data_IF_147033135416
#
_entry.id   IF_147033135416
#
_cell.length_a   1.000
_cell.length_b   1.000
_cell.length_c   1.000
_cell.angle_alpha   90.00
_cell.angle_beta   90.00
_cell.angle_gamma   90.00
#
_symmetry.space_group_name_H-M   'P 1'
#
loop_
_entity.id
_entity.type
_entity.pdbx_description
1 polymer ?
#
# COMPACT_ATOMS: atom_id res chain seq x y z
N UNK A 1 -7.18 -21.83 -10.54
CA UNK A 1 -8.09 -22.15 -10.51
C UNK A 1 -8.74 -22.72 -12.15
N UNK A 2 -9.76 -22.76 -11.92
CA UNK A 2 -10.99 -22.48 -12.99
C UNK A 2 -10.86 -21.56 -13.99
N UNK A 3 -10.92 -21.71 -15.23
CA UNK A 3 -11.01 -20.73 -16.02
C UNK A 3 -12.01 -19.59 -15.54
N UNK A 4 -11.80 -18.33 -16.10
CA UNK A 4 -12.86 -17.39 -16.08
C UNK A 4 -14.21 -17.89 -16.83
N UNK A 5 -15.52 -17.86 -16.43
CA UNK A 5 -16.56 -17.97 -17.82
C UNK A 5 -16.16 -17.79 -19.19
N UNK A 6 -15.93 -18.36 -20.54
CA UNK A 6 -15.86 -18.06 -21.48
C UNK A 6 -14.39 -17.38 -21.83
N UNK A 7 -13.12 -18.20 -21.21
CA UNK A 7 -11.84 -18.31 -21.74
C UNK A 7 -11.08 -19.89 -21.79
N UNK A 8 -11.05 -19.65 -23.37
CA UNK A 8 -10.44 -21.42 -23.51
C UNK A 8 -9.28 -21.39 -22.59
N UNK A 9 -8.61 -22.32 -22.11
CA UNK A 9 -7.10 -22.68 -21.91
C UNK A 9 -6.36 -22.48 -22.91
N UNK A 10 -4.82 -21.85 -22.86
CA UNK A 10 -3.77 -22.39 -24.06
C UNK A 10 -3.99 -23.69 -24.20
N UNK A 11 -3.56 -24.49 -23.10
CA UNK A 11 -3.52 -25.16 -23.05
C UNK A 11 -4.48 -26.48 -21.93
N UNK A 12 -5.65 -27.36 -22.99
CA UNK A 12 -6.65 -27.38 -22.09
C UNK A 12 -5.77 -28.90 -20.61
N UNK A 13 -6.39 -28.68 -19.73
CA UNK A 13 -6.11 -30.11 -18.63
C UNK A 13 -4.40 -29.46 -17.72
N UNK A 14 -3.72 -28.41 -18.78
CA UNK A 14 -2.34 -27.91 -17.96
C UNK A 14 -2.25 -26.19 -18.04
N UNK A 15 -3.47 -25.83 -18.36
CA UNK A 15 -3.31 -24.19 -17.62
C UNK A 15 -3.78 -23.92 -15.87
N UNK A 16 -2.78 -23.25 -15.75
CA UNK A 16 -3.40 -22.83 -14.36
C UNK A 16 -3.75 -20.88 -13.95
N UNK A 17 -4.79 -21.03 -14.34
CA UNK A 17 -5.24 -19.48 -14.01
C UNK A 17 -4.78 -18.78 -12.48
N UNK A 18 -3.86 -17.97 -12.71
CA UNK A 18 -3.68 -16.94 -11.70
C UNK A 18 -4.32 -15.36 -11.80
N UNK A 19 -5.43 -15.14 -11.14
CA UNK A 19 -5.87 -13.94 -10.90
C UNK A 19 -5.10 -12.38 -10.43
N UNK A 20 -5.20 -11.69 -11.10
CA UNK A 20 -4.31 -10.15 -11.54
C UNK A 20 -3.71 -10.05 -9.84
N UNK A 21 -2.49 -9.67 -9.60
CA UNK A 21 -1.99 -9.47 -8.24
C UNK A 21 -2.79 -10.75 -7.25
N UNK A 22 -2.53 -11.67 -7.66
CA UNK A 22 -2.75 -13.32 -7.04
C UNK A 22 -3.66 -13.08 -6.03
N UNK A 23 -4.98 -12.57 -6.34
CA UNK A 23 -6.27 -12.47 -5.49
C UNK A 23 -6.75 -13.63 -5.37
N UNK A 24 -6.25 -14.68 -4.92
CA UNK A 24 -6.72 -16.22 -4.67
C UNK A 24 -6.37 -16.61 -3.35
N UNK A 25 -6.85 -17.85 -2.86
CA UNK A 25 -6.67 -18.28 -1.60
C UNK A 25 -5.05 -18.77 -1.96
N UNK A 26 -4.47 -19.31 -3.03
CA UNK A 26 -3.04 -19.52 -3.03
C UNK A 26 -2.02 -18.61 -2.24
N UNK A 27 -2.57 -17.71 -2.60
CA UNK A 27 -1.44 -16.02 -1.68
C UNK A 27 -1.75 -16.38 0.22
N UNK A 28 -2.37 -17.27 0.73
CA UNK A 28 -2.75 -17.12 2.16
C UNK A 28 -1.63 -17.81 2.48
N UNK A 29 -0.68 -18.80 1.83
CA UNK A 29 0.29 -19.29 2.67
C UNK A 29 1.45 -18.17 2.94
N UNK A 30 1.60 -17.43 1.87
CA UNK A 30 3.03 -16.43 2.01
C UNK A 30 2.54 -15.65 2.92
N UNK A 31 1.32 -14.64 2.88
CA UNK A 31 0.81 -13.64 3.39
C UNK A 31 0.61 -14.31 5.32
N UNK A 32 0.49 -15.22 5.08
CA UNK A 32 0.37 -15.96 6.84
C UNK A 32 1.59 -15.99 6.95
N UNK A 33 2.56 -16.38 6.70
CA UNK A 33 4.33 -16.43 6.83
C UNK A 33 4.53 -14.85 7.39
N UNK A 34 4.00 -14.20 6.28
CA UNK A 34 4.54 -12.38 6.60
C UNK A 34 3.51 -12.10 8.12
N UNK A 35 2.29 -12.46 8.36
CA UNK A 35 1.80 -12.32 9.41
C UNK A 35 2.51 -12.45 10.63
N UNK A 36 3.13 -13.92 10.60
CA UNK A 36 3.59 -14.27 11.77
C UNK A 36 5.05 -13.73 11.96
N UNK A 37 5.59 -13.36 11.50
CA UNK A 37 7.03 -12.37 10.94
C UNK A 37 6.90 -11.11 11.43
N UNK A 38 5.94 -10.19 11.46
CA UNK A 38 5.15 -9.14 11.84
C UNK A 38 5.18 -8.70 13.21
N UNK A 39 3.96 -9.85 13.83
CA UNK A 39 3.61 -10.49 14.82
C UNK A 39 4.82 -10.70 15.72
N UNK A 40 5.47 -11.78 15.32
CA UNK A 40 6.61 -12.25 15.90
C UNK A 40 7.67 -10.67 16.61
N UNK A 41 7.84 -10.37 14.93
CA UNK A 41 8.99 -8.70 15.23
C UNK A 41 8.14 -7.69 16.12
N UNK A 42 6.76 -7.69 16.03
CA UNK A 42 6.15 -6.56 16.65
C UNK A 42 6.09 -7.26 18.42
N UNK A 43 5.61 -8.29 18.81
CA UNK A 43 5.99 -8.65 20.11
C UNK A 43 7.50 -8.29 20.77
N UNK A 44 8.63 -8.68 20.15
CA UNK A 44 10.24 -8.48 20.43
C UNK A 44 10.47 -6.86 20.40
N UNK A 45 10.39 -5.83 19.49
CA UNK A 45 10.70 -4.97 19.29
C UNK A 45 9.76 -3.84 19.78
N UNK A 46 8.28 -4.35 19.30
CA UNK A 46 7.52 -3.00 19.38
C UNK A 46 7.28 -2.49 20.76
N UNK A 47 7.98 -3.13 22.11
CA UNK A 47 8.13 -2.83 23.50
C UNK A 47 6.75 -2.06 23.94
N UNK A 48 5.35 -3.08 23.16
CA UNK A 48 3.72 -2.57 23.36
C UNK A 48 3.26 -1.65 23.02
N UNK A 49 4.01 -0.83 22.14
CA UNK A 49 3.48 0.07 21.11
C UNK A 49 2.33 -0.26 20.04
N UNK A 50 1.49 0.61 20.03
CA UNK A 50 0.61 0.26 18.69
C UNK A 50 1.55 0.47 17.27
N UNK A 51 0.98 -0.42 16.55
CA UNK A 51 1.30 -0.32 15.31
C UNK A 51 0.71 -0.27 14.17
N UNK A 52 0.83 0.73 13.08
CA UNK A 52 0.21 0.44 11.67
C UNK A 52 1.22 0.28 10.81
N UNK A 53 0.56 -0.53 9.89
CA UNK A 53 1.21 -1.42 8.75
C UNK A 53 0.49 -0.80 7.73
N UNK A 54 1.47 0.07 6.87
CA UNK A 54 1.09 0.91 5.39
C UNK A 54 1.73 0.05 4.18
N UNK A 55 0.90 -0.35 3.42
CA UNK A 55 1.37 -0.89 2.09
C UNK A 55 0.79 -0.22 0.91
N UNK A 56 0.95 -0.18 0.02
CA UNK A 56 0.92 -0.18 -1.41
C UNK A 56 0.09 -1.06 -2.28
N UNK A 57 -1.35 -0.57 -2.18
CA UNK A 57 -2.75 -1.33 -3.14
C UNK A 57 -2.53 -1.15 -4.83
N UNK A 58 -2.92 -1.80 -5.38
CA UNK A 58 -3.11 -2.12 -6.69
C UNK A 58 -4.12 -3.24 -6.46
N UNK A 59 -4.77 -4.31 -6.59
CA UNK A 59 -5.96 -5.21 -6.26
C UNK A 59 -5.68 -5.21 -4.80
N UNK A 60 -5.36 -4.51 -3.89
CA UNK A 60 -5.22 -4.36 -2.64
C UNK A 60 -5.42 -6.28 -1.80
N UNK A 61 -4.97 -7.07 -2.47
CA UNK A 61 -5.14 -8.48 -1.93
C UNK A 61 -3.71 -8.69 -1.06
N UNK A 62 -2.96 -8.60 -1.40
CA UNK A 62 -2.01 -8.48 0.36
C UNK A 62 -2.29 -7.57 1.33
N UNK A 63 -3.20 -6.24 1.58
CA UNK A 63 -3.62 -5.77 2.41
C UNK A 63 -4.84 -6.61 3.47
N UNK A 64 -5.53 -7.05 2.50
CA UNK A 64 -7.22 -7.97 2.43
C UNK A 64 -6.13 -9.24 4.01
N UNK A 65 -5.87 -10.08 2.94
CA UNK A 65 -4.82 -11.03 3.29
C UNK A 65 -3.82 -10.89 4.56
N UNK A 66 -3.45 -9.94 4.69
CA UNK A 66 -2.24 -9.70 6.19
C UNK A 66 -3.03 -9.01 6.70
N UNK A 67 -4.47 -8.31 6.38
CA UNK A 67 -5.28 -7.84 8.00
C UNK A 67 -5.83 -9.49 8.41
N UNK A 68 -6.64 -10.69 7.45
CA UNK A 68 -7.52 -11.62 7.59
C UNK A 68 -6.40 -12.11 9.05
N UNK A 69 -4.93 -12.40 8.42
CA UNK A 69 -4.06 -13.31 9.08
C UNK A 69 -3.97 -12.31 10.48
N UNK A 70 -3.45 -11.39 10.26
CA UNK A 70 -3.32 -10.82 11.86
C UNK A 70 -4.27 -10.80 12.62
N UNK A 71 -5.35 -10.54 12.10
CA UNK A 71 -6.97 -10.16 12.73
C UNK A 71 -7.30 -11.90 13.63
N UNK A 72 -6.69 -12.78 12.80
CA UNK A 72 -6.86 -14.15 13.59
C UNK A 72 -5.93 -14.64 13.88
N UNK A 73 -4.76 -14.74 13.97
CA UNK A 73 -3.20 -14.91 14.93
C UNK A 73 -3.45 -14.29 16.51
N UNK A 74 -4.07 -12.84 16.43
CA UNK A 74 -4.11 -12.04 17.11
C UNK A 74 -5.30 -11.71 18.11
N UNK A 75 -6.40 -12.83 17.64
CA UNK A 75 -7.76 -12.64 18.84
C UNK A 75 -7.66 -12.96 20.02
N UNK A 76 -6.41 -12.81 20.52
CA UNK A 76 -6.55 -12.02 21.74
C UNK A 76 -6.46 -10.55 22.19
N UNK A 77 -5.66 -10.03 21.58
CA UNK A 77 -5.71 -8.41 21.26
C UNK A 77 -4.28 -8.31 21.96
N UNK A 78 -3.31 -9.27 21.94
CA UNK A 78 -2.28 -8.80 23.01
C UNK A 78 -1.79 -7.29 22.09
N UNK A 79 -1.86 -7.83 20.47
CA UNK A 79 -0.90 -6.73 19.95
C UNK A 79 -2.02 -5.38 19.36
N UNK A 80 -1.62 -4.17 19.43
CA UNK A 80 -2.84 -3.39 18.56
C UNK A 80 -1.88 -3.03 17.57
N UNK A 81 -2.11 -4.17 16.53
CA UNK A 81 -1.84 -3.58 15.06
C UNK A 81 -2.80 -3.74 13.73
N UNK A 82 -3.02 -2.57 13.46
CA UNK A 82 -3.71 -1.92 11.96
C UNK A 82 -2.84 -1.79 10.60
N UNK A 83 -3.77 -2.52 9.80
CA UNK A 83 -3.12 -2.39 8.45
C UNK A 83 -4.33 -1.24 7.70
N UNK A 84 -3.60 -0.67 7.10
CA UNK A 84 -3.69 0.60 6.35
C UNK A 84 -3.46 0.35 4.96
N UNK A 85 -4.35 0.69 3.61
CA UNK A 85 -3.89 0.46 2.43
C UNK A 85 -4.06 1.75 1.52
N UNK A 86 -2.68 2.21 0.90
CA UNK A 86 -2.90 3.26 0.01
C UNK A 86 -3.03 2.92 -1.30
N UNK A 87 -4.11 3.64 -1.94
CA UNK A 87 -4.44 3.00 -3.24
C UNK A 87 -3.62 3.77 -4.16
N UNK A 88 -2.83 2.97 -5.22
CA UNK A 88 -1.95 3.17 -6.37
C UNK A 88 -2.81 3.21 -7.56
N UNK A 89 -3.59 2.59 -7.41
CA UNK A 89 -4.56 1.91 -8.74
C UNK A 89 -6.28 2.24 -8.15
N UNK A 90 -6.78 3.44 -9.32
CA UNK A 90 -8.30 3.97 -8.99
C UNK A 90 -8.31 5.17 -7.59
N UNK A 91 -9.11 4.96 -7.07
CA UNK A 91 -9.51 5.69 -6.16
C UNK A 91 -10.28 5.02 -4.88
N UNK A 92 -10.44 5.89 -3.67
CA UNK A 92 -10.83 4.06 -2.37
C UNK A 92 -12.38 3.19 -2.92
N UNK A 93 -13.07 3.88 -3.77
CA UNK A 93 -14.25 3.13 -3.89
C UNK A 93 -13.99 1.94 -5.21
N UNK A 94 -12.77 2.20 -5.81
CA UNK A 94 -11.83 0.76 -6.32
C UNK A 94 -11.38 0.07 -5.60
N UNK A 95 -10.97 0.40 -4.45
CA UNK A 95 -9.61 -0.03 -3.24
C UNK A 95 -10.85 -1.40 -2.77
N UNK A 96 -11.83 -0.39 -2.13
CA UNK A 96 -13.52 -1.41 -1.32
C UNK A 96 -13.27 -2.25 -1.96
N UNK A 97 -13.62 -2.19 -3.02
CA UNK A 97 -14.64 -3.27 -4.44
C UNK A 97 -14.11 -4.00 -4.45
N UNK A 98 -12.42 -3.92 -4.35
CA UNK A 98 -11.42 -5.05 -4.53
C UNK A 98 -11.54 -6.38 -3.45
N UNK A 99 -10.90 -5.48 -2.55
CA UNK A 99 -11.23 -5.64 -1.16
C UNK A 99 -12.11 -6.67 -0.46
N UNK A 100 -13.45 -5.93 -0.64
CA UNK A 100 -14.62 -6.63 -0.60
C UNK A 100 -15.24 -7.95 -1.27
N UNK A 101 -14.72 -7.75 -2.32
CA UNK A 101 -14.95 -9.13 -3.78
C UNK A 101 -13.91 -10.11 -3.22
N UNK A 102 -12.50 -10.23 -2.73
CA UNK A 102 -11.68 -10.99 -2.37
C UNK A 102 -12.30 -11.56 -1.00
N UNK A 103 -12.23 -10.59 -0.02
CA UNK A 103 -13.28 -11.15 1.58
C UNK A 103 -14.43 -11.97 1.32
N UNK A 104 -15.18 -11.87 0.20
CA UNK A 104 -16.61 -12.82 0.18
C UNK A 104 -16.24 -13.81 -0.53
N UNK A 105 -14.94 -14.23 -1.58
CA UNK A 105 -14.52 -14.98 -2.10
C UNK A 105 -13.55 -16.20 -0.66
N UNK A 106 -13.34 -15.30 0.01
CA UNK A 106 -12.80 -15.69 0.92
C UNK A 106 -13.36 -17.03 2.08
N UNK A 107 -14.56 -16.24 1.74
CA UNK A 107 -15.32 -16.84 3.66
C UNK A 107 -14.98 -16.32 4.25
N UNK A 108 -14.54 -15.04 4.33
CA UNK A 108 -13.82 -14.90 5.71
C UNK A 108 -15.59 -14.04 6.61
N UNK A 109 -15.31 -14.73 7.83
CA UNK A 109 -16.57 -14.15 8.93
C UNK A 109 -16.24 -13.05 9.82
N UNK A 110 -14.74 -12.92 9.12
CA UNK A 110 -14.19 -11.65 10.27
C UNK A 110 -14.75 -10.42 9.50
N UNK A 111 -15.37 -9.11 10.04
CA UNK A 111 -15.88 -8.00 9.53
C UNK A 111 -15.44 -7.04 9.28
N UNK A 112 -14.30 -7.08 8.59
CA UNK A 112 -12.88 -6.13 8.52
C UNK A 112 -12.49 -6.28 6.83
N UNK A 113 -12.27 -5.03 6.85
CA UNK A 113 -11.63 -4.92 5.49
C UNK A 113 -10.12 -3.60 6.10
N UNK A 114 -9.24 -3.83 5.73
CA UNK A 114 -7.98 -2.64 5.93
C UNK A 114 -8.84 -0.96 5.83
N UNK A 115 -8.12 -0.35 6.67
CA UNK A 115 -8.53 0.93 6.42
C UNK A 115 -8.01 1.82 5.42
N UNK A 116 -9.06 2.73 3.96
CA UNK A 116 -8.19 2.74 3.03
C UNK A 116 -7.30 4.38 3.08
N UNK A 117 -6.50 4.77 3.32
CA UNK A 117 -6.02 5.95 3.54
C UNK A 117 -6.30 7.21 2.02
N UNK A 118 -6.93 8.07 2.43
CA UNK A 118 -7.23 8.85 1.39
C UNK A 118 -6.09 9.77 0.94
N UNK A 119 -6.04 10.12 -0.69
CA UNK A 119 -4.69 10.74 -1.03
C UNK A 119 -4.26 12.27 -0.21
N UNK A 120 -5.49 12.89 0.72
CA UNK A 120 -5.30 13.81 0.90
C UNK A 120 -6.15 13.72 2.62
N UNK A 121 -5.26 14.32 3.73
CA UNK A 121 -5.79 14.12 5.11
C UNK A 121 -6.87 14.87 5.60
N UNK A 122 -7.18 14.43 6.02
CA UNK A 122 -8.38 15.42 6.66
C UNK A 122 -8.21 16.55 7.45
N UNK A 123 -7.11 17.47 6.89
CA UNK A 123 -6.92 18.36 7.98
C UNK A 123 -7.19 19.95 6.76
N UNK A 124 -8.10 21.47 6.99
CA UNK A 124 -8.39 22.20 7.25
C UNK A 124 -6.92 22.83 6.53
N UNK A 125 -6.44 22.79 7.15
CA UNK A 125 -5.18 23.38 7.31
C UNK A 125 -3.91 23.37 6.28
N UNK A 126 -3.86 21.93 5.86
CA UNK A 126 -3.21 21.07 4.78
C UNK A 126 -4.30 21.97 3.02
N UNK A 127 -5.41 21.66 3.26
CA UNK A 127 -6.31 21.87 2.72
C UNK A 127 -6.05 23.82 2.23
N UNK A 128 -6.14 24.30 2.84
CA UNK A 128 -6.38 25.85 2.77
C UNK A 128 -4.43 26.32 2.11
N UNK A 129 -2.98 25.60 2.61
CA UNK A 129 -2.02 25.56 2.27
C UNK A 129 -1.90 25.03 0.48
N UNK A 130 -2.58 24.14 0.40
CA UNK A 130 -3.06 23.77 -0.87
C UNK A 130 -4.16 23.64 -1.44
N UNK A 131 -4.43 24.63 -1.84
CA UNK A 131 -5.97 25.01 -2.89
C UNK A 131 -6.41 24.63 -3.69
N UNK A 132 -5.06 23.88 -4.55
CA UNK A 132 -5.50 23.47 -5.54
C UNK A 132 -5.16 22.04 -6.15
N UNK A 133 -4.81 21.08 -4.42
CA UNK A 133 -4.67 19.76 -4.08
C UNK A 133 -5.97 19.44 -3.96
N UNK A 134 -7.17 19.06 -4.98
CA UNK A 134 -8.54 18.48 -5.64
C UNK A 134 -7.93 16.98 -5.25
N UNK A 135 -8.81 16.43 -4.45
CA UNK A 135 -8.40 15.14 -4.59
C UNK A 135 -8.21 14.10 -5.63
N UNK A 136 -7.15 13.85 -5.27
CA UNK A 136 -6.25 13.68 -6.75
C UNK A 136 -5.21 12.24 -6.48
N UNK A 137 -5.95 11.38 -6.42
CA UNK A 137 -5.37 9.90 -6.56
C UNK A 137 -4.70 10.10 -7.80
N UNK A 138 -3.39 9.82 -7.77
CA UNK A 138 -2.57 9.26 -9.03
C UNK A 138 -2.85 8.82 -10.03
N UNK A 139 -3.36 9.05 -11.38
CA UNK A 139 -3.49 8.07 -12.45
C UNK A 139 -2.46 6.67 -12.11
N UNK A 140 -2.94 5.77 -12.22
CA UNK A 140 -2.24 4.26 -12.59
C UNK A 140 -1.41 4.69 -13.69
N UNK A 141 0.11 4.65 -13.70
CA UNK A 141 1.13 4.91 -14.45
C UNK A 141 1.62 5.74 -14.98
N UNK A 142 0.98 7.22 -15.03
CA UNK A 142 1.05 8.74 -15.35
C UNK A 142 1.93 8.80 -14.71
N UNK A 143 3.12 9.19 -15.47
CA UNK A 143 4.27 10.82 -14.91
C UNK A 143 3.66 11.59 -13.95
N UNK A 144 4.23 11.67 -12.87
CA UNK A 144 3.91 13.23 -11.86
C UNK A 144 4.84 13.48 -10.86
N UNK A 145 5.13 15.13 -11.27
CA UNK A 145 6.16 15.24 -10.60
C UNK A 145 5.92 15.49 -8.76
N UNK A 146 4.96 14.81 -8.12
CA UNK A 146 5.28 14.89 -6.88
C UNK A 146 5.67 13.17 -6.27
N UNK A 147 5.34 12.78 -7.85
CA UNK A 147 5.53 11.08 -7.53
C UNK A 147 7.04 11.16 -7.75
N UNK A 148 8.07 11.65 -8.79
CA UNK A 148 9.33 11.99 -8.93
C UNK A 148 9.57 12.76 -8.31
N UNK A 149 9.51 13.40 -7.91
CA UNK A 149 10.13 14.32 -6.26
C UNK A 149 10.12 13.43 -5.04
N UNK A 150 9.10 12.53 -4.55
CA UNK A 150 9.51 11.55 -4.01
C UNK A 150 10.31 9.97 -4.38
N UNK A 151 10.28 10.32 -5.12
CA UNK A 151 10.94 9.12 -5.49
C UNK A 151 12.67 9.39 -5.59
N UNK A 152 13.17 10.66 -5.87
CA UNK A 152 14.26 11.05 -5.67
C UNK A 152 14.42 12.01 -4.86
N UNK A 153 13.81 11.82 -3.48
CA UNK A 153 14.05 12.23 -2.08
C UNK A 153 14.77 10.85 -1.13
N UNK A 154 13.94 9.96 -1.61
CA UNK A 154 13.77 8.29 -1.04
C UNK A 154 14.99 7.57 -1.49
N UNK A 155 15.51 8.08 -2.73
CA UNK A 155 16.15 6.72 -3.40
C UNK A 155 17.46 5.79 -2.26
N UNK A 156 18.13 7.47 -1.88
CA UNK A 156 19.35 7.13 -0.91
C UNK A 156 19.12 6.15 0.01
N UNK A 157 17.85 6.50 0.91
CA UNK A 157 17.61 5.28 1.95
C UNK A 157 16.51 4.23 1.61
N UNK A 158 15.83 4.47 0.57
CA UNK A 158 14.67 3.36 0.06
C UNK A 158 14.73 3.52 -1.27
N UNK A 159 15.13 2.49 -2.24
CA UNK A 159 14.64 2.63 -3.26
C UNK A 159 13.35 2.40 -3.80
N UNK A 160 12.33 2.65 -3.97
CA UNK A 160 11.25 2.87 -4.75
C UNK A 160 11.02 2.87 -6.08
N UNK A 161 9.50 2.17 -6.36
CA UNK A 161 9.07 2.19 -7.90
C UNK A 161 8.22 3.12 -8.38
N UNK A 162 7.86 4.05 -9.28
CA UNK A 162 7.22 4.78 -9.55
C UNK A 162 5.66 4.87 -9.71
N UNK A 163 5.66 3.22 -9.24
CA UNK A 163 4.04 2.40 -10.01
C UNK A 163 3.12 2.50 -8.36
N UNK A 164 4.00 2.04 -7.83
CA UNK A 164 3.43 1.71 -6.59
C UNK A 164 3.97 2.52 -5.18
N UNK A 165 5.58 1.99 -4.69
CA UNK A 165 6.15 2.72 -4.28
C UNK A 165 6.37 4.27 -3.75
N UNK A 166 6.61 4.92 -4.63
CA UNK A 166 6.74 6.29 -4.50
C UNK A 166 5.24 6.96 -4.24
N UNK A 167 4.42 6.66 -5.40
CA UNK A 167 3.50 6.93 -5.05
C UNK A 167 2.59 6.62 -3.66
N UNK A 168 2.56 5.77 -3.02
CA UNK A 168 1.88 5.26 -1.82
C UNK A 168 2.80 6.26 -0.87
N UNK A 169 4.41 6.71 -0.97
CA UNK A 169 5.17 7.37 -0.24
C UNK A 169 4.66 8.80 -0.10
N UNK A 170 4.47 8.99 -1.67
CA UNK A 170 4.09 10.34 -1.72
C UNK A 170 2.30 10.64 -0.67
N UNK A 171 1.77 9.52 -0.35
CA UNK A 171 0.25 9.93 -0.27
C UNK A 171 0.99 9.93 1.48
N UNK A 172 1.51 9.04 2.33
CA UNK A 172 2.11 8.63 3.00
C UNK A 172 2.62 10.19 3.88
N UNK A 173 3.28 10.56 3.43
CA UNK A 173 4.23 11.83 3.86
C UNK A 173 3.20 12.83 3.92
N UNK A 174 2.46 12.83 3.04
CA UNK A 174 1.57 14.15 3.57
C UNK A 174 0.47 13.87 4.76
N UNK A 175 0.15 12.53 4.93
CA UNK A 175 -0.71 12.53 6.33
C UNK A 175 0.52 12.46 7.56
N UNK A 176 1.70 12.09 7.31
CA UNK A 176 2.26 12.29 8.20
C UNK A 176 2.98 13.44 8.83
N UNK A 177 3.07 14.71 7.38
CA UNK A 177 3.49 15.79 7.73
C UNK A 177 2.20 17.13 8.48
N UNK A 178 1.29 15.99 8.23
CA UNK A 178 -0.70 16.98 9.29
C UNK A 178 0.00 16.56 10.28
N UNK A 179 0.15 15.10 10.90
CA UNK A 179 -0.09 14.19 12.03
C UNK A 179 0.73 14.39 12.77
N UNK A 180 2.12 14.46 12.60
CA UNK A 180 2.90 14.72 13.11
C UNK A 180 3.11 16.34 14.07
N UNK A 181 2.02 16.97 14.00
CA UNK A 181 1.94 18.58 14.51
C UNK A 181 0.89 18.24 15.46
N UNK A 182 0.43 17.42 15.70
CA UNK A 182 -0.73 16.63 16.82
C UNK A 182 0.04 16.32 17.86
N UNK A 183 1.06 16.90 18.14
CA UNK A 183 1.27 16.38 19.91
C UNK A 183 0.22 16.57 20.59
N UNK A 184 -0.75 15.19 20.95
CA UNK A 184 -1.25 15.95 22.40
C UNK A 184 -1.34 14.16 22.85
N UNK A 185 -0.84 13.70 24.01
CA UNK A 185 -0.73 13.11 25.11
C UNK A 185 -1.72 11.81 25.37
N UNK A 186 -0.32 11.04 25.48
CA UNK A 186 -0.78 10.34 27.10
C UNK A 186 -2.10 9.72 27.47
N UNK A 187 -2.92 9.11 26.11
CA UNK A 187 -4.10 8.19 26.65
C UNK A 187 -4.27 6.88 25.77
N UNK A 188 -4.95 6.28 26.22
CA UNK A 188 -5.30 4.92 25.72
C UNK A 188 -5.95 5.56 24.07
N UNK A 189 -5.42 5.77 23.24
CA UNK A 189 -5.86 6.10 22.08
C UNK A 189 -6.33 4.56 21.11
N UNK A 190 -7.62 4.68 20.88
CA UNK A 190 -8.13 3.41 20.01
C UNK A 190 -7.88 3.89 18.79
N UNK A 191 -7.86 2.91 18.25
CA UNK A 191 -7.30 3.49 16.51
C UNK A 191 -8.57 4.15 15.92
N UNK A 192 -8.31 5.58 14.96
CA UNK A 192 -8.71 6.18 14.51
C UNK A 192 -8.53 6.25 13.02
N UNK A 193 -9.41 5.47 12.02
CA UNK A 193 -9.18 5.36 10.38
C UNK A 193 -8.93 7.41 9.86
N UNK A 194 -9.06 8.07 10.33
CA UNK A 194 -9.16 9.57 9.94
C UNK A 194 -7.63 9.94 10.34
N UNK A 195 -7.07 9.71 11.11
CA UNK A 195 -5.30 9.63 11.95
C UNK A 195 -4.88 8.63 11.89
N UNK A 196 -4.40 7.46 11.26
CA UNK A 196 -4.60 6.62 11.13
C UNK A 196 -3.00 6.22 12.09
N UNK A 197 -2.24 7.22 11.58
CA UNK A 197 -0.67 7.13 12.75
C UNK A 197 -0.51 7.88 13.63
N UNK A 198 -1.64 8.56 14.40
CA UNK A 198 -1.48 9.63 15.64
C UNK A 198 -1.37 8.27 16.84
N UNK A 199 0.04 8.74 17.56
CA UNK A 199 0.73 7.94 18.31
C UNK A 199 0.95 6.58 18.44
N UNK A 200 1.23 6.00 17.12
CA UNK A 200 1.11 4.62 16.24
C UNK A 200 2.81 4.73 15.92
N UNK A 201 3.42 3.98 16.13
CA UNK A 201 4.82 2.84 15.34
C UNK A 201 3.55 2.68 13.62
N UNK A 202 5.19 3.01 13.11
CA UNK A 202 4.67 3.07 11.81
C UNK A 202 5.38 2.21 10.98
N UNK A 203 5.07 1.17 10.43
CA UNK A 203 5.82 -0.17 9.47
C UNK A 203 5.32 -0.26 8.01
N UNK A 204 6.33 0.31 7.26
CA UNK A 204 5.98 0.17 5.20
C UNK A 204 6.56 -1.10 5.29
N UNK A 205 5.53 -1.71 4.59
CA UNK A 205 5.88 -3.02 3.37
C UNK A 205 5.98 -2.59 2.12
N UNK A 206 7.58 -2.87 1.79
CA UNK A 206 8.10 -2.04 0.59
C UNK A 206 7.90 -3.71 -0.59
N UNK A 207 6.94 -3.28 -1.38
CA UNK A 207 6.10 -4.88 -2.40
C UNK A 207 6.86 -4.88 -3.42
N UNK A 208 8.32 -4.18 -3.48
CA UNK A 208 9.14 -4.48 -5.06
C UNK A 208 8.82 -3.88 -5.84
N UNK A 209 8.78 -4.16 -7.34
CA UNK A 209 8.77 -3.61 -8.22
C UNK A 209 10.06 -2.63 -8.99
N UNK A 210 10.91 -2.72 -8.26
CA UNK A 210 12.30 -2.24 -8.72
C UNK A 210 12.80 -2.49 -9.79
N UNK A 211 12.31 -3.60 -10.78
CA UNK A 211 12.89 -3.82 -12.07
C UNK A 211 12.07 -2.87 -13.00
N UNK A 212 11.07 -2.46 -12.65
CA UNK A 212 10.20 -1.44 -13.45
C UNK A 212 10.93 -0.26 -14.02
N UNK A 213 11.80 0.47 -12.93
CA UNK A 213 12.19 1.80 -12.73
C UNK A 213 12.60 2.52 -13.89
N UNK A 214 13.67 1.53 -14.90
CA UNK A 214 14.28 2.25 -15.73
C UNK A 214 12.95 2.65 -17.22
N UNK A 215 12.13 1.51 -16.91
CA UNK A 215 10.63 2.12 -18.02
C UNK A 215 9.93 2.72 -17.51
N UNK A 216 9.83 3.14 -16.71
CA UNK A 216 9.10 4.24 -16.07
C UNK A 216 9.40 5.57 -15.74
N UNK A 217 11.02 5.66 -15.32
CA UNK A 217 11.53 6.86 -15.78
C UNK A 217 11.70 7.42 -17.39
N UNK A 218 11.96 6.45 -18.51
CA UNK A 218 11.95 6.95 -19.72
C UNK A 218 10.02 7.47 -20.11
N UNK A 219 9.27 7.11 -19.27
CA UNK A 219 8.30 7.40 -19.57
C UNK A 219 8.04 9.25 -19.23
N UNK A 220 8.83 9.33 -17.61
CA UNK A 220 8.93 10.47 -17.31
C UNK A 220 9.50 11.33 -18.16
N UNK A 221 10.66 10.98 -18.37
CA UNK A 221 11.42 11.82 -19.88
C UNK A 221 10.50 11.98 -21.11
N UNK A 222 9.94 11.23 -21.64
CA UNK A 222 9.30 11.57 -22.87
C UNK A 222 8.08 12.73 -22.22
N UNK A 223 7.61 12.82 -21.01
CA UNK A 223 6.89 13.90 -20.55
C UNK A 223 7.61 15.13 -20.04
N UNK A 224 8.50 15.39 -20.44
CA UNK A 224 9.58 16.65 -20.18
C UNK A 224 10.23 16.35 -18.48
N UNK A 225 9.99 15.78 -17.70
CA UNK A 225 9.94 15.88 -16.04
C UNK A 225 11.35 15.64 -15.98
N UNK A 226 11.95 14.76 -16.70
CA UNK A 226 13.51 14.72 -16.54
C UNK A 226 14.49 14.77 -17.57
N UNK A 227 15.62 14.70 -17.36
CA UNK A 227 16.58 14.60 -19.07
C UNK A 227 16.96 12.86 -18.99
N UNK A 228 18.00 12.52 -20.29
CA UNK A 228 18.32 11.39 -20.37
C UNK A 228 19.40 11.10 -19.16
N UNK A 229 20.19 12.00 -18.74
CA UNK A 229 21.36 11.75 -17.62
C UNK A 229 20.91 11.51 -16.21
N UNK A 230 19.88 11.14 -16.42
CA UNK A 230 19.08 10.73 -14.95
C UNK A 230 18.53 9.19 -15.03
N UNK A 231 18.79 8.67 -16.31
CA UNK A 231 18.64 7.49 -16.20
C UNK A 231 19.83 6.46 -16.48
N UNK A 232 20.12 5.83 -15.54
CA UNK A 232 21.07 4.39 -15.77
C UNK A 232 20.45 3.37 -16.53
N UNK A 233 20.50 3.23 -17.99
CA UNK A 233 20.27 2.59 -19.12
C UNK A 233 20.98 1.15 -18.40
N UNK A 234 20.24 -0.17 -18.97
CA UNK A 234 21.02 -1.23 -18.49
C UNK A 234 21.87 -1.53 -19.86
N UNK A 235 23.26 -1.68 -19.47
CA UNK A 235 24.16 -2.41 -20.31
C UNK A 235 25.31 -1.32 -20.55
N UNK A 236 25.45 0.01 -19.66
CA UNK A 236 26.39 1.27 -19.50
C UNK A 236 27.12 1.22 -18.43
N UNK A 237 27.78 -0.06 -18.31
CA UNK A 237 28.82 -0.03 -17.58
C UNK A 237 30.12 -0.49 -18.08
#
# INVERSE_FOLDING_TARGET
GEPPLAIEPPVPGESLYVPQGGASGTALAGTRRLAEEVISFWKDRGQGRPLTICLPGGTCSTAVLLHNAITGMNSKKELDIQVVVIPCVGDEFYANRQMTALNAELGSSNNGIPTVLPPIPDDPAFTKKNPNIKNQYFSFGEPHPAILDTYNSMKDELVLDLLYGAPSWTILLRHLNVQGKSQNKGGESSFDPIVPFDGRSIMYIHSGGLEGINTQLLRYKYKGLIELDDIQLPGTA
#
